data_IF_100147868968
#
_entry.id   IF_100147868968
#
_cell.length_a   1.000
_cell.length_b   1.000
_cell.length_c   1.000
_cell.angle_alpha   90.00
_cell.angle_beta   90.00
_cell.angle_gamma   90.00
#
_symmetry.space_group_name_H-M   'P 1'
#
loop_
_entity.id
_entity.type
_entity.pdbx_description
1 polymer ?
#
# COMPACT_ATOMS: atom_id res chain seq x y z
N UNK A 1 -20.83 -7.05 -30.26
CA UNK A 1 -22.00 -7.48 -28.92
C UNK A 1 -21.25 -8.25 -27.74
N UNK A 2 -20.32 -8.00 -26.65
CA UNK A 2 -20.14 -8.52 -26.00
C UNK A 2 -20.32 -7.81 -24.63
N UNK A 3 -21.91 -7.68 -24.27
CA UNK A 3 -21.86 -6.61 -23.01
C UNK A 3 -22.03 -7.98 -21.77
N UNK A 4 -20.70 -7.88 -21.29
CA UNK A 4 -20.25 -8.52 -20.29
C UNK A 4 -19.68 -7.31 -19.38
N UNK A 5 -20.58 -6.68 -19.25
CA UNK A 5 -20.13 -5.32 -18.38
C UNK A 5 -19.21 -5.71 -16.80
N UNK A 6 -18.19 -5.64 -16.70
CA UNK A 6 -16.96 -6.32 -16.05
C UNK A 6 -17.55 -6.34 -14.52
N UNK A 7 -18.34 -5.11 -13.66
CA UNK A 7 -18.46 -5.05 -12.75
C UNK A 7 -19.91 -4.94 -12.03
N UNK A 8 -20.83 -5.99 -12.73
CA UNK A 8 -21.77 -5.63 -11.71
C UNK A 8 -21.92 -7.07 -10.73
N UNK A 9 -20.06 -7.85 -10.81
CA UNK A 9 -20.58 -8.83 -9.32
C UNK A 9 -20.20 -7.62 -8.21
N UNK A 10 -19.31 -6.31 -8.34
CA UNK A 10 -19.18 -5.71 -7.14
C UNK A 10 -20.27 -5.19 -6.79
N UNK A 11 -21.71 -4.25 -7.67
CA UNK A 11 -22.58 -3.60 -7.68
C UNK A 11 -23.57 -5.08 -7.22
N UNK A 12 -23.35 -6.40 -7.33
CA UNK A 12 -23.98 -7.40 -6.77
C UNK A 12 -23.81 -7.54 -5.12
N UNK A 13 -22.30 -7.91 -5.07
CA UNK A 13 -21.86 -7.41 -3.72
C UNK A 13 -22.47 -6.76 -2.56
N UNK A 14 -22.24 -5.23 -3.16
CA UNK A 14 -22.56 -3.84 -2.67
C UNK A 14 -24.14 -3.84 -2.04
N UNK A 15 -25.05 -4.03 -2.98
CA UNK A 15 -26.46 -4.57 -2.31
C UNK A 15 -26.54 -5.65 -1.48
N UNK A 16 -26.28 -6.53 -1.39
CA UNK A 16 -26.08 -7.64 -0.43
C UNK A 16 -25.75 -7.72 0.99
N UNK A 17 -24.19 -6.67 0.63
CA UNK A 17 -23.73 -6.53 2.07
C UNK A 17 -24.57 -5.39 2.43
N UNK A 18 -25.19 -4.47 1.63
CA UNK A 18 -26.46 -3.27 2.59
C UNK A 18 -27.03 -3.75 3.20
N UNK A 19 -27.72 -5.55 2.73
CA UNK A 19 -28.97 -6.15 3.12
C UNK A 19 -28.24 -6.80 4.42
N UNK A 20 -27.11 -6.52 4.57
CA UNK A 20 -25.99 -7.74 6.00
C UNK A 20 -26.33 -9.33 5.88
N UNK A 21 -25.96 -9.48 4.37
CA UNK A 21 -26.22 -10.77 4.03
C UNK A 21 -25.00 -11.36 3.27
N UNK A 22 -24.23 -10.38 3.42
CA UNK A 22 -22.19 -10.88 2.95
C UNK A 22 -21.60 -9.89 4.03
N UNK A 23 -20.34 -10.99 4.19
CA UNK A 23 -19.45 -10.12 4.98
C UNK A 23 -18.53 -8.69 4.44
N UNK A 24 -18.56 -7.92 5.02
CA UNK A 24 -17.44 -6.69 4.72
C UNK A 24 -15.98 -7.08 3.97
N UNK A 25 -15.85 -8.13 4.40
CA UNK A 25 -14.31 -8.45 3.91
C UNK A 25 -14.70 -9.13 2.79
N UNK A 26 -15.54 -9.61 2.19
CA UNK A 26 -15.56 -10.32 1.03
C UNK A 26 -15.94 -8.80 0.05
N UNK A 27 -16.50 -7.72 0.18
CA UNK A 27 -17.02 -6.69 -0.66
C UNK A 27 -15.62 -5.99 -0.77
N UNK A 28 -14.77 -6.10 -0.12
CA UNK A 28 -13.46 -5.07 0.02
C UNK A 28 -12.76 -6.11 -0.54
N UNK A 29 -12.41 -7.62 -0.70
CA UNK A 29 -11.65 -8.42 -1.24
C UNK A 29 -12.83 -8.02 -2.84
N UNK A 30 -13.28 -8.03 -3.05
CA UNK A 30 -14.03 -7.82 -4.42
C UNK A 30 -12.92 -6.60 -4.96
N UNK A 31 -14.04 -5.20 -4.36
CA UNK A 31 -13.22 -4.40 -4.26
C UNK A 31 -12.25 -4.02 -5.19
N UNK A 32 -10.53 -4.37 -4.13
CA UNK A 32 -9.28 -4.19 -4.34
C UNK A 32 -9.02 -4.83 -5.72
N UNK A 33 -9.89 -5.79 -6.42
CA UNK A 33 -9.85 -6.54 -7.77
C UNK A 33 -10.17 -5.74 -8.86
N UNK A 34 -11.38 -4.96 -8.27
CA UNK A 34 -12.39 -4.16 -9.49
C UNK A 34 -11.55 -2.63 -10.03
N UNK A 35 -12.00 -2.62 -11.24
CA UNK A 35 -11.29 -1.17 -11.84
C UNK A 35 -12.65 -0.29 -11.62
N UNK A 36 -11.92 0.60 -11.21
CA UNK A 36 -13.18 1.75 -10.90
C UNK A 36 -13.47 2.77 -12.22
N UNK A 37 -14.32 3.65 -12.30
CA UNK A 37 -14.28 5.07 -12.86
C UNK A 37 -14.51 6.51 -11.43
N UNK A 38 -12.99 6.96 -12.28
CA UNK A 38 -12.92 8.25 -11.29
C UNK A 38 -13.13 9.12 -11.94
N UNK A 39 -13.96 10.51 -11.77
CA UNK A 39 -13.76 11.79 -12.27
C UNK A 39 -12.69 12.79 -12.09
N UNK A 40 -11.88 12.77 -12.78
CA UNK A 40 -10.42 13.91 -12.68
C UNK A 40 -11.09 15.34 -13.29
N UNK A 41 -10.32 16.45 -13.09
CA UNK A 41 -10.28 17.32 -13.78
C UNK A 41 -9.21 17.66 -14.70
N UNK A 42 -9.82 18.07 -15.54
CA UNK A 42 -9.12 18.34 -17.33
C UNK A 42 -8.52 16.79 -17.92
N UNK A 43 -7.34 16.81 -18.21
CA UNK A 43 -7.02 15.69 -19.37
C UNK A 43 -5.79 15.04 -18.43
N UNK A 44 -6.48 13.69 -17.87
CA UNK A 44 -5.27 12.65 -17.75
C UNK A 44 -3.55 12.63 -18.13
N UNK A 45 -2.90 13.62 -16.98
CA UNK A 45 -1.54 13.56 -17.22
C UNK A 45 -1.07 12.33 -16.70
N UNK A 46 0.06 11.86 -17.10
CA UNK A 46 0.20 10.90 -16.23
C UNK A 46 0.99 10.62 -15.07
N UNK A 47 0.92 11.55 -14.52
CA UNK A 47 1.50 11.48 -13.06
C UNK A 47 1.01 11.94 -11.64
N UNK A 48 -0.51 12.57 -11.50
CA UNK A 48 -1.53 12.43 -10.47
C UNK A 48 -2.47 12.65 -10.97
N UNK A 49 -3.26 11.80 -10.56
CA UNK A 49 -5.05 11.75 -10.66
C UNK A 49 -5.28 12.31 -9.44
N UNK A 50 -6.24 13.19 -9.54
CA UNK A 50 -6.87 14.04 -8.33
C UNK A 50 -8.34 13.77 -8.78
N UNK A 51 -8.79 12.83 -8.14
CA UNK A 51 -10.58 12.00 -8.36
C UNK A 51 -11.26 13.34 -7.54
N UNK A 52 -12.37 13.34 -7.78
CA UNK A 52 -13.50 14.34 -7.08
C UNK A 52 -13.97 14.02 -5.93
N UNK A 53 -13.98 15.12 -5.15
CA UNK A 53 -14.03 14.81 -3.81
C UNK A 53 -15.04 15.23 -3.36
N UNK A 54 -15.96 14.70 -2.46
CA UNK A 54 -17.52 14.77 -2.25
C UNK A 54 -17.59 15.28 -0.05
N UNK A 55 -18.38 15.42 -0.34
CA UNK A 55 -18.36 15.90 1.37
C UNK A 55 -19.61 15.43 2.55
N UNK A 56 -19.84 14.69 3.12
CA UNK A 56 -20.73 14.91 3.84
C UNK A 56 -20.89 14.97 5.12
N UNK A 57 -21.48 15.79 5.61
CA UNK A 57 -21.19 16.71 6.75
C UNK A 57 -19.34 17.13 7.38
N UNK A 58 -18.66 16.54 8.27
CA UNK A 58 -17.46 16.64 8.56
C UNK A 58 -16.95 15.85 7.79
N UNK A 59 -17.28 14.80 7.02
CA UNK A 59 -16.63 14.01 6.54
C UNK A 59 -15.95 14.18 4.97
N UNK A 60 -14.77 13.47 5.10
CA UNK A 60 -14.32 13.76 3.48
C UNK A 60 -14.20 12.34 2.49
N UNK A 61 -15.05 12.15 1.37
CA UNK A 61 -14.45 11.13 0.56
C UNK A 61 -13.90 11.29 -1.01
N UNK A 62 -13.50 10.31 -1.40
CA UNK A 62 -12.91 10.33 -2.71
C UNK A 62 -14.17 9.70 -3.55
N UNK A 63 -14.65 10.07 -4.84
CA UNK A 63 -16.26 9.65 -5.30
C UNK A 63 -15.28 8.60 -6.50
N UNK A 64 -15.82 7.56 -6.42
CA UNK A 64 -15.73 6.47 -7.33
C UNK A 64 -16.63 6.06 -7.43
N UNK A 65 -17.28 5.31 -9.45
CA UNK A 65 -18.16 4.31 -9.99
C UNK A 65 -17.52 3.43 -10.35
N UNK A 66 -18.53 2.52 -10.13
CA UNK A 66 -19.01 1.05 -10.75
C UNK A 66 -18.31 0.98 -12.39
N UNK A 67 -19.29 1.97 -12.73
CA UNK A 67 -19.05 2.13 -14.28
C UNK A 67 -19.24 3.27 -14.98
N UNK A 68 -18.74 4.33 -16.06
CA UNK A 68 -19.54 5.18 -16.72
C UNK A 68 -20.61 5.73 -16.88
N UNK A 69 -21.46 5.03 -16.90
CA UNK A 69 -23.02 5.25 -16.66
C UNK A 69 -23.86 5.37 -15.60
N UNK A 70 -22.99 4.79 -14.45
CA UNK A 70 -23.24 5.48 -12.65
C UNK A 70 -23.05 6.92 -12.37
N UNK A 71 -22.23 7.60 -12.85
CA UNK A 71 -22.39 8.93 -13.31
C UNK A 71 -22.86 9.87 -13.46
N UNK A 72 -23.55 10.38 -12.58
CA UNK A 72 -24.94 11.27 -12.57
C UNK A 72 -24.04 12.62 -12.91
N UNK A 73 -24.83 13.36 -14.16
CA UNK A 73 -24.72 14.35 -15.40
C UNK A 73 -24.05 15.75 -14.69
N UNK A 74 -24.68 15.84 -13.49
CA UNK A 74 -24.17 17.02 -12.80
C UNK A 74 -22.45 16.79 -12.07
N UNK A 75 -22.07 15.48 -11.64
CA UNK A 75 -20.75 15.52 -11.51
C UNK A 75 -20.05 15.18 -12.48
N UNK A 76 -20.46 14.68 -13.84
CA UNK A 76 -19.61 14.93 -15.02
C UNK A 76 -19.23 16.14 -15.74
N UNK A 77 -20.24 16.61 -15.76
CA UNK A 77 -19.81 17.99 -16.62
C UNK A 77 -18.84 18.90 -15.81
N UNK A 78 -17.46 18.92 -17.35
CA UNK A 78 -16.12 19.21 -17.31
C UNK A 78 -15.40 18.65 -16.70
N UNK A 79 -15.41 17.28 -16.25
CA UNK A 79 -14.24 16.41 -15.83
C UNK A 79 -14.27 15.23 -16.91
N UNK A 80 -13.38 14.51 -17.01
CA UNK A 80 -12.69 13.42 -17.59
C UNK A 80 -13.07 12.21 -16.92
N UNK A 81 -13.63 11.22 -17.10
CA UNK A 81 -13.92 9.77 -16.75
C UNK A 81 -12.68 9.09 -17.02
N UNK A 82 -12.09 8.49 -16.32
CA UNK A 82 -10.73 8.08 -15.82
C UNK A 82 -11.21 6.28 -15.44
N UNK A 83 -10.49 4.65 -16.25
CA UNK A 83 -10.87 4.01 -15.60
C UNK A 83 -9.67 3.77 -14.31
N UNK A 84 -9.46 3.18 -13.50
CA UNK A 84 -8.23 3.20 -12.27
C UNK A 84 -8.49 1.87 -11.36
N UNK A 85 -7.86 0.93 -11.29
CA UNK A 85 -7.84 -0.10 -10.33
C UNK A 85 -7.77 0.68 -9.31
N UNK A 86 -9.12 0.06 -8.26
CA UNK A 86 -9.65 0.21 -7.02
C UNK A 86 -7.87 0.25 -6.30
N UNK A 87 -7.39 -0.63 -6.24
CA UNK A 87 -6.44 -0.67 -4.95
C UNK A 87 -5.22 1.09 -4.97
N UNK A 88 -5.40 1.52 -6.30
CA UNK A 88 -4.92 2.81 -6.45
C UNK A 88 -5.35 4.10 -5.82
N UNK A 89 -6.76 3.82 -6.14
CA UNK A 89 -7.61 4.97 -5.09
C UNK A 89 -7.13 4.42 -3.67
N UNK A 90 -7.33 3.02 -3.23
CA UNK A 90 -7.06 3.32 -1.86
C UNK A 90 -5.72 3.52 -1.10
N UNK A 91 -4.89 2.71 -1.82
CA UNK A 91 -3.35 3.48 -1.51
C UNK A 91 -2.74 4.92 -2.18
N UNK A 92 -3.66 5.72 -2.78
CA UNK A 92 -3.32 6.74 -2.71
C UNK A 92 -4.32 8.00 -2.14
N UNK A 93 -4.96 7.53 -1.15
CA UNK A 93 -6.20 8.41 -0.31
C UNK A 93 -5.34 9.06 0.72
N UNK A 94 -5.62 10.15 0.61
CA UNK A 94 -4.86 10.65 2.33
C UNK A 94 -5.60 10.72 3.39
N UNK A 95 -5.08 10.48 4.68
CA UNK A 95 -5.59 10.05 6.25
C UNK A 95 -6.48 11.22 6.45
N UNK A 96 -7.52 9.87 6.85
CA UNK A 96 -8.99 10.88 7.42
C UNK A 96 -9.99 11.11 6.11
N UNK A 97 -9.74 10.67 4.83
CA UNK A 97 -10.47 10.46 3.16
C UNK A 97 -11.07 9.47 3.44
N UNK A 98 -12.42 9.07 2.98
CA UNK A 98 -12.62 7.97 3.18
C UNK A 98 -13.08 7.67 1.17
N UNK A 99 -13.61 6.57 0.67
CA UNK A 99 -14.19 6.20 -0.40
C UNK A 99 -15.60 5.79 -0.52
N UNK A 100 -16.10 6.87 -1.25
CA UNK A 100 -17.92 6.84 -1.58
C UNK A 100 -17.49 6.13 -3.27
N UNK A 101 -18.79 5.04 -3.10
CA UNK A 101 -18.89 4.50 -4.45
C UNK A 101 -20.22 4.61 -5.01
N UNK A 102 -20.63 4.94 -6.29
CA UNK A 102 -21.59 5.40 -7.01
C UNK A 102 -22.36 6.21 -6.31
N UNK A 103 -22.09 7.27 -5.78
CA UNK A 103 -22.55 8.88 -4.64
C UNK A 103 -23.97 8.73 -5.84
N UNK A 104 -24.59 8.89 -4.85
CA UNK A 104 -26.19 9.27 -5.37
C UNK A 104 -27.16 8.62 -6.45
N UNK A 105 -26.29 7.01 -5.84
CA UNK A 105 -27.52 6.16 -6.58
C UNK A 105 -28.11 5.38 -5.04
N UNK A 106 -29.06 4.53 -5.38
CA UNK A 106 -29.85 3.98 -4.60
C UNK A 106 -28.68 2.24 -3.99
N UNK A 107 -27.64 2.18 -4.67
CA UNK A 107 -26.63 1.32 -4.44
C UNK A 107 -25.39 2.00 -3.96
N UNK A 108 -25.14 3.24 -3.42
CA UNK A 108 -24.18 4.00 -2.73
C UNK A 108 -23.53 3.34 -1.89
N UNK A 109 -22.17 3.16 -2.00
CA UNK A 109 -21.73 2.02 -0.74
C UNK A 109 -20.65 3.65 -0.32
N UNK A 110 -20.48 3.67 1.02
CA UNK A 110 -19.53 4.51 1.41
C UNK A 110 -18.54 3.45 2.17
N UNK A 111 -17.40 3.75 2.34
CA UNK A 111 -16.05 3.27 3.01
C UNK A 111 -15.67 4.92 3.43
N UNK A 112 -15.91 4.20 4.77
CA UNK A 112 -15.29 5.54 5.98
C UNK A 112 -13.66 5.40 6.01
N UNK A 113 -13.12 6.07 6.61
CA UNK A 113 -11.60 6.51 6.53
C UNK A 113 -10.97 5.24 7.21
N UNK A 114 -11.68 4.62 8.43
CA UNK A 114 -11.10 4.02 9.09
C UNK A 114 -11.28 2.60 8.60
N UNK A 115 -12.11 2.26 8.01
CA UNK A 115 -12.24 1.21 7.11
C UNK A 115 -11.59 1.30 6.08
N UNK A 116 -10.91 2.48 5.11
CA UNK A 116 -10.17 2.81 4.33
C UNK A 116 -8.87 2.70 4.92
N UNK A 117 -8.47 3.07 5.70
CA UNK A 117 -6.98 2.68 6.50
C UNK A 117 -7.00 1.42 6.43
N UNK A 118 -7.92 0.62 7.70
CA UNK A 118 -7.57 -1.17 7.30
C UNK A 118 -7.10 -2.11 5.73
N UNK A 119 -7.91 -1.82 4.88
CA UNK A 119 -7.77 -1.84 3.45
C UNK A 119 -6.49 -1.50 2.86
N UNK A 120 -5.80 -0.49 3.28
CA UNK A 120 -5.33 -0.07 3.09
C UNK A 120 -3.69 -0.06 3.50
N UNK A 121 -3.83 -0.93 4.71
CA UNK A 121 -3.31 -1.83 5.44
C UNK A 121 -2.45 -3.07 5.28
N UNK A 122 -3.82 -3.38 4.59
CA UNK A 122 -3.64 -4.97 3.89
C UNK A 122 -3.10 -4.99 2.38
N UNK A 123 -3.50 -3.98 1.52
CA UNK A 123 -2.82 -3.59 0.27
C UNK A 123 -1.14 -3.14 0.73
N UNK A 124 -0.63 -2.63 1.38
CA UNK A 124 0.68 -2.48 1.74
C UNK A 124 1.55 -3.25 1.61
N UNK A 125 2.47 -2.97 0.64
CA UNK A 125 3.41 -3.94 0.31
C UNK A 125 3.84 -4.49 1.45
N UNK A 126 4.15 -5.64 1.56
CA UNK A 126 4.95 -6.39 2.73
C UNK A 126 6.19 -5.40 2.97
N UNK A 127 6.25 -4.80 3.89
CA UNK A 127 7.07 -3.81 4.34
C UNK A 127 8.41 -4.72 4.29
N UNK A 128 9.70 -4.58 3.33
CA UNK A 128 10.87 -5.28 4.28
C UNK A 128 11.89 -3.99 4.79
N UNK A 129 12.09 -4.01 6.00
CA UNK A 129 12.99 -3.27 6.85
C UNK A 129 14.04 -3.91 6.94
N UNK A 130 15.07 -2.87 6.43
CA UNK A 130 16.81 -3.23 6.32
C UNK A 130 17.59 -3.18 7.73
N UNK A 131 18.30 -3.61 8.51
CA UNK A 131 19.27 -3.14 9.47
C UNK A 131 20.16 -3.67 9.24
N UNK A 132 21.41 -2.95 9.95
CA UNK A 132 22.68 -3.59 9.18
C UNK A 132 23.63 -3.16 10.65
N UNK A 133 24.68 -4.05 11.11
CA UNK A 133 25.80 -3.67 11.97
C UNK A 133 27.14 -3.20 11.18
N UNK A 134 27.83 -2.37 11.53
CA UNK A 134 28.92 -1.85 11.15
C UNK A 134 29.90 -2.12 12.42
N UNK A 135 31.40 -2.20 11.40
CA UNK A 135 32.37 -2.40 12.37
C UNK A 135 33.70 -1.52 12.14
N UNK A 136 34.37 -1.07 12.74
CA UNK A 136 35.65 -0.62 12.45
C UNK A 136 36.59 -1.72 12.32
N UNK A 137 37.12 -1.62 10.35
CA UNK A 137 38.07 -2.04 9.88
C UNK A 137 38.98 -0.87 9.68
N UNK A 138 40.37 -0.83 10.02
CA UNK A 138 41.01 0.17 9.55
C UNK A 138 41.03 1.87 9.65
N UNK A 139 40.39 1.88 10.42
CA UNK A 139 39.86 3.62 11.15
C UNK A 139 38.22 3.81 10.30
N UNK A 140 37.79 2.50 9.55
CA UNK A 140 36.63 3.19 8.34
C UNK A 140 35.62 2.28 9.73
N UNK A 141 34.35 2.40 9.01
CA UNK A 141 32.80 1.83 9.37
C UNK A 141 32.67 0.85 8.30
N UNK A 142 32.30 -0.23 8.39
CA UNK A 142 32.16 -1.44 7.44
C UNK A 142 30.91 -1.94 7.59
N UNK A 143 29.74 -2.25 6.51
CA UNK A 143 29.16 -3.48 6.42
C UNK A 143 29.80 -4.63 7.04
N UNK A 144 28.87 -5.53 8.22
CA UNK A 144 29.32 -6.85 8.50
C UNK A 144 28.48 -7.78 8.55
N UNK A 145 26.91 -7.24 9.02
CA UNK A 145 25.95 -8.12 9.17
C UNK A 145 24.66 -7.27 8.52
N UNK A 146 23.55 -7.91 7.65
CA UNK A 146 22.81 -7.03 7.42
C UNK A 146 21.68 -8.32 8.02
N UNK A 147 20.38 -7.38 8.32
CA UNK A 147 19.22 -8.27 8.97
C UNK A 147 18.41 -7.38 7.60
N UNK A 148 16.96 -8.41 8.06
CA UNK A 148 15.44 -7.67 7.42
C UNK A 148 14.78 -8.10 8.39
N UNK A 149 13.67 -7.50 8.19
CA UNK A 149 12.27 -7.59 8.87
C UNK A 149 11.50 -7.23 7.79
N UNK A 150 11.03 -8.96 7.34
CA UNK A 150 9.37 -8.61 6.42
C UNK A 150 8.35 -9.04 7.45
N UNK A 151 7.30 -8.36 7.06
CA UNK A 151 5.81 -8.46 7.34
C UNK A 151 5.07 -9.48 6.81
N UNK A 152 4.94 -10.35 6.98
CA UNK A 152 3.90 -11.77 6.46
C UNK A 152 2.25 -11.68 7.09
N UNK A 153 1.95 -12.75 6.42
CA UNK A 153 0.34 -12.80 7.16
C UNK A 153 0.51 -13.44 8.51
N UNK A 154 1.33 -14.19 8.93
CA UNK A 154 1.83 -14.77 10.50
C UNK A 154 2.18 -13.90 11.31
N UNK A 155 3.04 -13.05 11.03
CA UNK A 155 3.71 -11.18 11.65
C UNK A 155 4.97 -11.44 10.99
N UNK A 156 5.71 -10.61 11.99
CA UNK A 156 6.98 -10.08 11.78
C UNK A 156 8.04 -11.65 11.73
N UNK A 157 8.89 -11.47 10.32
CA UNK A 157 9.97 -12.68 9.86
C UNK A 157 10.87 -11.75 10.43
N UNK A 158 12.03 -12.02 11.37
CA UNK A 158 13.52 -11.36 11.34
C UNK A 158 14.32 -12.49 11.20
N UNK A 159 15.03 -11.96 9.76
CA UNK A 159 16.16 -12.62 8.90
C UNK A 159 17.63 -12.17 9.31
N UNK A 160 19.05 -12.75 8.93
CA UNK A 160 19.78 -12.24 8.97
C UNK A 160 20.61 -12.79 7.23
N UNK A 161 21.10 -11.68 6.75
CA UNK A 161 21.96 -12.24 5.56
C UNK A 161 23.01 -13.23 5.77
N UNK A 162 23.22 -14.83 4.96
CA UNK A 162 24.13 -15.21 4.62
C UNK A 162 25.02 -14.99 3.51
N UNK A 163 24.63 -15.07 2.99
CA UNK A 163 25.35 -15.09 1.43
C UNK A 163 24.32 -13.75 0.38
N UNK A 164 24.22 -13.51 -0.89
CA UNK A 164 23.85 -12.76 -1.73
C UNK A 164 22.58 -13.78 -2.08
N UNK A 165 21.09 -13.09 -2.54
CA UNK A 165 20.18 -13.91 -1.83
C UNK A 165 19.61 -15.39 -1.07
N UNK A 166 20.22 -15.76 0.12
CA UNK A 166 20.46 -16.41 0.94
C UNK A 166 20.40 -15.60 2.29
N UNK A 167 19.45 -16.34 3.10
CA UNK A 167 18.79 -15.31 4.40
C UNK A 167 18.85 -16.75 5.52
N UNK A 168 18.90 -16.27 6.46
CA UNK A 168 18.44 -17.36 7.87
C UNK A 168 17.88 -16.53 8.80
N UNK A 169 17.07 -17.18 9.80
CA UNK A 169 16.74 -16.61 10.82
C UNK A 169 17.37 -16.21 11.61
N UNK A 170 16.75 -14.97 12.24
CA UNK A 170 17.50 -14.10 13.13
C UNK A 170 17.11 -14.54 14.55
N UNK A 171 17.91 -15.84 14.86
CA UNK A 171 18.02 -16.65 16.42
C UNK A 171 18.07 -16.26 17.45
N UNK A 172 18.85 -14.75 17.20
CA UNK A 172 19.09 -14.09 18.71
C UNK A 172 17.57 -12.52 18.78
N UNK A 173 16.89 -12.73 17.79
CA UNK A 173 16.12 -11.35 17.63
C UNK A 173 16.84 -10.22 18.14
N UNK A 174 17.38 -9.78 17.35
CA UNK A 174 18.77 -8.81 17.16
C UNK A 174 17.48 -7.93 16.75
N UNK A 175 16.72 -8.13 15.61
CA UNK A 175 15.90 -6.88 15.07
C UNK A 175 14.79 -6.30 16.30
N UNK A 176 14.00 -7.72 16.34
CA UNK A 176 13.27 -7.38 17.68
C UNK A 176 14.03 -6.24 18.76
N UNK A 177 14.63 -6.96 19.27
CA UNK A 177 15.85 -6.08 19.99
C UNK A 177 16.54 -4.43 19.45
N UNK A 178 16.75 -4.59 18.74
CA UNK A 178 16.84 -3.07 18.02
C UNK A 178 15.41 -2.11 17.60
N UNK A 179 14.35 -2.71 17.49
CA UNK A 179 13.64 -2.31 17.03
C UNK A 179 13.08 -1.43 18.77
N UNK A 180 12.69 -2.20 20.02
CA UNK A 180 12.43 -2.07 20.91
C UNK A 180 13.81 -0.91 22.04
N UNK A 181 14.58 -0.89 22.16
CA UNK A 181 15.56 -0.37 22.61
C UNK A 181 16.79 -0.14 21.26
N UNK A 182 16.44 0.96 20.61
CA UNK A 182 17.08 1.72 20.13
C UNK A 182 18.98 1.92 20.18
N UNK A 183 18.80 2.94 21.68
CA UNK A 183 19.83 3.25 21.86
C UNK A 183 20.58 2.17 22.31
N UNK A 184 20.51 1.40 22.74
CA UNK A 184 20.95 0.00 23.07
C UNK A 184 21.55 -0.87 22.10
N UNK A 185 21.12 -0.84 21.23
CA UNK A 185 21.03 -1.94 19.35
C UNK A 185 22.65 -1.30 19.53
N UNK A 186 23.11 -2.44 18.69
CA UNK A 186 24.14 -2.82 17.92
C UNK A 186 24.17 -2.62 16.47
N UNK A 187 23.05 -2.62 16.18
CA UNK A 187 22.63 -2.03 14.54
C UNK A 187 21.81 -1.17 14.52
N UNK A 188 21.69 -0.44 12.97
CA UNK A 188 20.85 0.83 12.53
C UNK A 188 19.90 0.19 11.52
N UNK A 189 19.10 0.67 11.45
CA UNK A 189 17.98 0.92 10.64
C UNK A 189 18.62 1.44 9.33
N UNK A 190 18.27 1.02 8.22
CA UNK A 190 18.94 1.64 6.54
C UNK A 190 17.97 1.79 5.97
N UNK A 191 18.05 2.80 4.54
CA UNK A 191 17.11 2.88 3.98
C UNK A 191 17.20 1.41 2.88
N UNK A 192 16.34 1.37 1.82
CA UNK A 192 16.03 -0.08 1.04
C UNK A 192 17.39 0.58 0.02
N UNK A 193 17.87 1.67 -0.63
CA UNK A 193 18.77 2.12 -1.18
C UNK A 193 20.15 1.59 -0.85
N UNK A 194 20.58 1.90 0.78
CA UNK A 194 21.40 1.53 1.10
C UNK A 194 21.85 0.00 1.40
N UNK A 195 20.79 -0.90 1.39
CA UNK A 195 20.60 -2.13 1.68
C UNK A 195 20.75 -2.79 0.39
N UNK A 196 20.86 -1.99 -0.69
CA UNK A 196 20.97 -2.27 -1.81
C UNK A 196 22.32 -2.72 -2.38
N UNK A 197 23.31 -1.15 -1.87
CA UNK A 197 24.84 -1.11 -2.32
C UNK A 197 25.43 -2.20 -0.96
N UNK A 198 24.38 -2.58 0.17
CA UNK A 198 24.99 -3.85 0.74
C UNK A 198 25.30 -4.78 0.05
N UNK A 199 23.99 -5.21 -0.53
CA UNK A 199 23.77 -6.64 -1.43
C UNK A 199 25.10 -6.43 -2.70
N UNK A 200 25.25 -5.10 -3.25
CA UNK A 200 26.46 -5.52 -4.31
C UNK A 200 27.44 -5.59 -3.82
N UNK A 201 27.93 -5.24 -2.38
CA UNK A 201 29.21 -5.49 -1.97
C UNK A 201 29.40 -6.67 -1.43
N UNK A 202 28.69 -7.54 -0.72
CA UNK A 202 28.26 -8.71 -0.85
C UNK A 202 28.83 -9.60 -1.96
N UNK A 203 27.93 -9.41 -3.21
CA UNK A 203 28.09 -10.32 -4.41
C UNK A 203 29.47 -9.92 -4.64
N UNK A 204 30.30 -8.74 -4.99
CA UNK A 204 31.47 -8.52 -5.30
C UNK A 204 32.32 -8.91 -4.25
N UNK A 205 32.02 -9.29 -3.07
CA UNK A 205 33.04 -9.43 -2.10
C UNK A 205 34.03 -8.66 -1.37
N UNK A 206 33.73 -7.50 -1.68
CA UNK A 206 34.00 -5.91 -1.56
C UNK A 206 33.35 -5.15 -0.62
N UNK A 207 33.82 -4.69 0.54
CA UNK A 207 33.55 -4.25 1.47
C UNK A 207 33.81 -2.81 1.85
N UNK A 208 33.13 -1.94 1.81
CA UNK A 208 33.57 -0.41 2.04
C UNK A 208 33.02 0.75 2.59
N UNK A 209 32.99 1.46 3.03
CA UNK A 209 31.95 2.19 3.86
C UNK A 209 30.92 2.85 3.07
N UNK A 210 29.59 2.73 3.58
CA UNK A 210 28.58 2.88 2.85
C UNK A 210 28.52 4.70 2.47
N UNK A 211 27.84 4.86 1.07
CA UNK A 211 27.67 6.04 0.48
C UNK A 211 26.69 6.90 1.03
N UNK A 212 25.54 6.26 1.63
CA UNK A 212 24.31 6.48 2.03
C UNK A 212 23.86 5.62 3.22
N UNK A 213 23.25 6.68 4.38
CA UNK A 213 22.58 6.01 5.35
C UNK A 213 21.14 5.88 5.10
#
# INVERSE_FOLDING_TARGET
MNDQRPDKELESIMLRAQAGEVASEQVASLLIRSDLVALVDGEAGAASIEPLVVHRGDATFLAAFTAADKVPAELGTGRTAVVIPARTLVGGAADGVGIVVNPGAPDAMEIPPTALAALRDLLAPPSTRYFMREQVIEGKLVPVSVFRRRMDAEGPVDERLLDVDSWTEDKFRTVEKAIRFPLEADIEEISVEAAQEVFEMVARRTYTPLRRR
#
